data_IF_018193052900
#
_entry.id   IF_018193052900
#
_cell.length_a   1.000
_cell.length_b   1.000
_cell.length_c   1.000
_cell.angle_alpha   90.00
_cell.angle_beta   90.00
_cell.angle_gamma   90.00
#
_symmetry.space_group_name_H-M   'P 1'
#
loop_
_entity.id
_entity.type
_entity.pdbx_description
1 polymer ?
#
# COMPACT_ATOMS: atom_id res chain seq x y z
N UNK A 1 -6.81 -45.24 -12.41
CA UNK A 1 -8.20 -45.28 -12.00
C UNK A 1 -7.79 -45.24 -10.63
N UNK A 2 -9.45 -44.23 -10.03
CA UNK A 2 -9.63 -43.47 -8.90
C UNK A 2 -9.36 -41.95 -9.43
N UNK A 3 -10.00 -41.14 -9.73
CA UNK A 3 -11.90 -41.06 -9.74
C UNK A 3 -11.53 -39.64 -8.55
N UNK A 4 -12.08 -38.64 -9.42
CA UNK A 4 -11.90 -37.72 -8.32
C UNK A 4 -12.82 -37.42 -7.50
N UNK A 5 -13.43 -37.00 -6.27
CA UNK A 5 -14.30 -37.06 -5.41
C UNK A 5 -15.39 -35.21 -6.01
N UNK A 6 -16.64 -35.65 -5.95
CA UNK A 6 -17.48 -35.26 -6.42
C UNK A 6 -17.79 -33.68 -5.51
N UNK A 7 -17.71 -32.86 -5.40
CA UNK A 7 -18.29 -31.50 -4.58
C UNK A 7 -19.98 -31.47 -4.57
N UNK A 8 -20.38 -31.14 -3.38
CA UNK A 8 -22.09 -31.32 -3.29
C UNK A 8 -22.42 -30.23 -3.75
N UNK A 9 -23.39 -30.33 -4.62
CA UNK A 9 -24.27 -29.94 -5.60
C UNK A 9 -24.98 -28.70 -5.01
N UNK A 10 -24.86 -27.21 -4.50
CA UNK A 10 -25.24 -26.12 -3.80
C UNK A 10 -26.83 -25.92 -4.95
N UNK A 11 -27.02 -26.38 -5.33
CA UNK A 11 -28.98 -25.98 -5.96
C UNK A 11 -29.54 -24.56 -5.34
N UNK A 12 -28.86 -23.92 -6.14
CA UNK A 12 -29.56 -22.41 -5.90
C UNK A 12 -29.70 -21.47 -7.26
N UNK A 13 -31.12 -22.09 -8.11
CA UNK A 13 -30.96 -21.01 -9.23
C UNK A 13 -31.54 -19.64 -8.73
N UNK A 14 -30.60 -18.66 -9.16
CA UNK A 14 -31.21 -16.91 -9.24
C UNK A 14 -32.14 -16.76 -9.85
N UNK A 15 -33.01 -16.47 -9.27
CA UNK A 15 -34.46 -15.56 -9.80
C UNK A 15 -33.78 -14.22 -10.47
N UNK A 16 -33.96 -14.77 -11.98
CA UNK A 16 -33.08 -13.27 -12.54
C UNK A 16 -33.90 -11.49 -12.46
N UNK A 17 -33.04 -10.95 -12.23
CA UNK A 17 -33.24 -9.75 -11.54
C UNK A 17 -32.59 -9.15 -10.77
N UNK A 18 -31.43 -8.50 -11.69
CA UNK A 18 -30.47 -7.56 -11.12
C UNK A 18 -31.06 -6.42 -10.32
N UNK A 19 -31.20 -6.04 -8.99
CA UNK A 19 -31.36 -4.45 -8.42
C UNK A 19 -30.94 -3.35 -9.25
N UNK A 20 -31.62 -2.63 -9.81
CA UNK A 20 -30.47 -1.65 -10.77
C UNK A 20 -30.97 -0.24 -9.78
N UNK A 21 -29.86 -0.19 -8.78
CA UNK A 21 -30.10 1.42 -8.15
C UNK A 21 -29.75 2.25 -9.18
N UNK A 22 -30.79 3.37 -9.45
CA UNK A 22 -30.23 4.28 -10.42
C UNK A 22 -28.86 5.02 -10.49
N UNK A 23 -28.37 5.12 -11.30
CA UNK A 23 -27.26 6.71 -11.15
C UNK A 23 -27.60 7.42 -11.10
N UNK A 24 -26.52 8.32 -10.40
CA UNK A 24 -26.62 9.86 -10.07
C UNK A 24 -26.85 10.32 -11.67
N UNK A 25 -27.93 11.74 -11.62
CA UNK A 25 -28.31 12.81 -12.52
C UNK A 25 -26.88 12.93 -12.86
N UNK A 26 -26.60 12.91 -14.60
CA UNK A 26 -26.02 14.04 -15.11
C UNK A 26 -25.87 15.53 -15.12
N UNK A 27 -24.44 16.09 -14.44
CA UNK A 27 -24.26 17.31 -14.73
C UNK A 27 -25.13 17.92 -16.05
N UNK A 28 -25.69 18.76 -15.69
CA UNK A 28 -26.46 19.87 -16.98
C UNK A 28 -25.55 20.65 -17.57
N UNK A 29 -23.99 20.54 -17.38
CA UNK A 29 -23.18 21.53 -18.57
C UNK A 29 -22.44 20.63 -18.85
N UNK A 30 -23.03 20.37 -20.34
CA UNK A 30 -21.70 19.65 -21.41
C UNK A 30 -22.96 19.32 -22.76
N UNK A 31 -23.44 20.27 -23.47
CA UNK A 31 -23.90 20.20 -24.35
C UNK A 31 -23.34 21.43 -25.47
N UNK A 32 -22.09 21.00 -26.33
CA UNK A 32 -21.83 21.17 -27.67
C UNK A 32 -22.14 21.71 -28.45
N UNK A 33 -22.56 23.14 -29.03
CA UNK A 33 -23.39 23.20 -29.96
C UNK A 33 -23.35 23.50 -31.14
N UNK A 34 -22.10 22.27 -31.70
CA UNK A 34 -21.99 21.65 -33.37
C UNK A 34 -22.42 20.17 -33.48
N UNK A 35 -23.28 20.03 -32.68
CA UNK A 35 -23.56 18.51 -32.79
C UNK A 35 -25.49 18.88 -32.81
N UNK A 36 -26.02 19.20 -33.44
CA UNK A 36 -27.57 19.85 -33.53
C UNK A 36 -28.44 18.48 -34.27
N UNK A 37 -29.09 17.71 -34.54
CA UNK A 37 -29.26 16.70 -35.11
C UNK A 37 -30.66 17.47 -35.43
N UNK A 38 -30.57 17.36 -37.13
CA UNK A 38 -32.11 17.56 -38.10
C UNK A 38 -32.64 16.81 -37.75
N UNK A 39 -33.77 18.18 -38.10
CA UNK A 39 -35.45 18.41 -37.80
C UNK A 39 -36.05 16.71 -37.91
N UNK A 40 -36.80 16.48 -36.55
CA UNK A 40 -37.42 15.24 -35.96
C UNK A 40 -38.91 15.17 -36.81
N UNK A 41 -39.59 14.68 -37.63
CA UNK A 41 -41.20 14.21 -37.75
C UNK A 41 -42.17 14.69 -36.97
N UNK A 42 -42.75 15.44 -37.02
CA UNK A 42 -43.72 16.03 -36.29
C UNK A 42 -43.95 15.28 -35.35
N UNK A 43 -44.49 16.54 -33.99
CA UNK A 43 -44.64 15.45 -32.58
C UNK A 43 -45.82 14.25 -32.85
N UNK A 44 -45.27 13.24 -32.43
CA UNK A 44 -46.61 12.02 -32.04
C UNK A 44 -47.62 12.71 -31.26
N UNK A 45 -48.89 13.40 -30.81
CA UNK A 45 -49.60 13.03 -29.92
C UNK A 45 -49.05 13.12 -28.54
N UNK A 46 -49.23 13.73 -27.55
CA UNK A 46 -48.34 13.16 -25.65
C UNK A 46 -48.73 12.32 -25.93
N UNK A 47 -48.84 10.94 -25.49
CA UNK A 47 -48.95 9.64 -25.23
C UNK A 47 -49.49 10.13 -23.27
N UNK A 48 -50.90 10.14 -23.46
CA UNK A 48 -51.34 10.44 -22.44
C UNK A 48 -51.13 9.98 -21.12
N UNK A 49 -50.00 11.08 -20.50
CA UNK A 49 -49.71 10.86 -18.99
C UNK A 49 -50.97 9.88 -18.47
N UNK A 50 -50.75 9.04 -17.80
CA UNK A 50 -51.95 8.10 -17.23
C UNK A 50 -52.07 8.73 -15.38
N UNK A 51 -52.92 8.99 -15.26
CA UNK A 51 -53.60 9.80 -14.13
C UNK A 51 -52.97 9.16 -13.06
N UNK A 52 -52.55 10.33 -12.19
CA UNK A 52 -51.71 9.89 -10.44
C UNK A 52 -52.29 9.01 -10.29
N UNK A 53 -51.75 7.83 -9.65
CA UNK A 53 -52.63 6.56 -8.91
C UNK A 53 -53.72 7.31 -8.01
N UNK A 54 -54.80 6.59 -7.95
CA UNK A 54 -55.71 7.19 -6.99
C UNK A 54 -55.18 6.91 -5.65
N UNK A 55 -55.69 7.35 -4.56
CA UNK A 55 -55.34 6.85 -3.11
C UNK A 55 -56.09 5.16 -2.97
N UNK A 56 -56.75 5.13 -3.60
CA UNK A 56 -57.09 3.46 -3.60
C UNK A 56 -56.23 2.44 -3.61
N UNK A 57 -55.32 3.22 -5.18
CA UNK A 57 -54.17 2.37 -5.67
C UNK A 57 -53.07 2.60 -4.23
N UNK A 58 -52.59 3.79 -4.38
CA UNK A 58 -51.35 3.90 -3.22
C UNK A 58 -52.02 3.13 -1.87
N UNK A 59 -52.86 2.77 -1.42
CA UNK A 59 -53.20 2.82 -0.32
C UNK A 59 -52.45 0.81 -0.21
N UNK A 60 -53.42 0.16 -1.46
CA UNK A 60 -53.01 -0.95 -1.63
C UNK A 60 -51.49 -1.32 -1.35
N UNK A 61 -50.25 -0.60 -1.80
CA UNK A 61 -49.09 -0.57 -2.17
C UNK A 61 -48.48 -0.70 -0.63
N UNK A 62 -48.67 -0.49 0.10
CA UNK A 62 -48.35 0.67 1.60
C UNK A 62 -48.12 -1.17 2.07
N UNK A 63 -48.58 -2.51 2.31
CA UNK A 63 -48.00 -3.51 2.73
C UNK A 63 -46.90 -3.83 1.77
N UNK A 64 -46.75 -3.52 0.50
CA UNK A 64 -45.45 -3.93 -0.59
C UNK A 64 -44.47 -3.22 -0.21
N UNK A 65 -44.53 -2.04 0.20
CA UNK A 65 -44.09 -0.72 0.37
C UNK A 65 -43.08 -1.26 1.81
N UNK A 66 -43.67 -1.45 2.61
CA UNK A 66 -43.23 -1.91 4.02
C UNK A 66 -42.69 -3.41 3.66
N UNK A 67 -42.47 -4.03 2.69
CA UNK A 67 -41.87 -4.84 2.71
C UNK A 67 -40.88 -4.85 1.56
N UNK A 68 -40.51 -3.33 1.13
CA UNK A 68 -39.53 -2.89 0.09
C UNK A 68 -39.61 -4.24 -0.84
N UNK A 69 -41.02 -3.90 -1.29
CA UNK A 69 -41.05 -4.68 -2.54
C UNK A 69 -41.51 -4.27 -3.84
N UNK A 70 -41.65 -2.89 -3.82
CA UNK A 70 -42.20 -1.92 -4.62
C UNK A 70 -41.01 -1.57 -5.31
N UNK A 71 -41.32 -1.19 -6.95
CA UNK A 71 -40.74 -0.55 -8.33
C UNK A 71 -40.41 0.84 -7.52
N UNK A 72 -39.34 1.71 -8.13
CA UNK A 72 -38.77 2.69 -7.38
C UNK A 72 -39.85 3.76 -7.47
N UNK A 73 -40.86 3.91 -8.82
CA UNK A 73 -41.76 4.75 -9.30
C UNK A 73 -42.77 4.55 -8.43
N UNK A 74 -43.19 3.60 -8.18
CA UNK A 74 -44.55 2.89 -7.16
C UNK A 74 -43.96 3.51 -5.67
N UNK A 75 -42.65 3.52 -5.26
CA UNK A 75 -41.81 3.36 -3.98
C UNK A 75 -41.87 5.52 -3.36
N UNK A 76 -41.82 6.15 -4.86
CA UNK A 76 -41.71 7.20 -4.94
C UNK A 76 -43.23 7.76 -4.54
N UNK A 77 -44.18 7.27 -5.26
CA UNK A 77 -45.46 7.65 -5.22
C UNK A 77 -46.71 7.39 -3.98
N UNK A 78 -45.96 6.10 -3.55
CA UNK A 78 -46.31 6.08 -1.93
C UNK A 78 -45.48 6.77 -0.78
N UNK A 79 -44.59 7.32 -1.06
CA UNK A 79 -43.70 7.91 -0.13
C UNK A 79 -44.30 9.71 -0.22
N UNK A 80 -44.53 9.97 -1.51
CA UNK A 80 -45.23 11.67 -1.82
C UNK A 80 -46.43 11.20 -1.32
N UNK A 81 -47.29 10.07 -1.28
CA UNK A 81 -48.95 10.06 -1.11
C UNK A 81 -48.25 10.31 0.81
N UNK A 82 -48.01 9.35 1.56
CA UNK A 82 -47.75 9.34 2.63
C UNK A 82 -47.30 10.75 3.37
N UNK A 83 -46.76 12.13 2.91
CA UNK A 83 -46.54 13.48 3.19
C UNK A 83 -47.82 13.73 3.23
N UNK A 84 -48.62 13.73 2.20
CA UNK A 84 -50.09 14.31 2.38
C UNK A 84 -51.49 13.87 2.92
N UNK A 85 -51.35 12.53 3.47
CA UNK A 85 -52.40 11.38 3.78
C UNK A 85 -52.06 10.94 5.30
N UNK A 86 -52.20 10.99 6.69
CA UNK A 86 -52.13 10.86 7.74
C UNK A 86 -52.59 9.86 7.97
N UNK A 87 -53.83 8.94 7.66
CA UNK A 87 -54.28 7.99 7.74
C UNK A 87 -53.61 7.05 7.35
N UNK A 88 -52.80 7.19 5.60
CA UNK A 88 -51.98 6.49 5.19
C UNK A 88 -50.67 5.72 5.99
N UNK A 89 -49.77 7.20 6.73
CA UNK A 89 -48.92 7.17 6.94
C UNK A 89 -48.90 6.63 8.47
N UNK A 90 -50.31 6.57 9.03
CA UNK A 90 -49.86 5.70 10.23
C UNK A 90 -50.30 4.46 9.92
N UNK A 91 -50.71 4.05 9.20
CA UNK A 91 -50.74 2.38 8.69
C UNK A 91 -50.00 2.04 8.26
N UNK A 92 -48.84 2.63 7.07
CA UNK A 92 -47.40 2.66 6.61
C UNK A 92 -46.69 2.39 8.22
N UNK A 93 -46.78 3.02 8.84
CA UNK A 93 -45.74 2.73 10.60
C UNK A 93 -46.09 1.81 11.05
N UNK A 94 -47.90 1.37 11.08
CA UNK A 94 -48.05 -0.12 11.95
C UNK A 94 -47.83 -0.98 10.76
N UNK A 95 -47.14 -1.49 9.73
CA UNK A 95 -47.00 -2.40 8.71
C UNK A 95 -45.40 -2.14 8.89
N UNK A 96 -44.93 -1.43 8.89
CA UNK A 96 -43.23 -1.49 9.14
C UNK A 96 -43.15 -2.07 10.63
N UNK A 97 -43.65 -2.06 11.61
CA UNK A 97 -43.52 -2.20 12.79
C UNK A 97 -43.93 -3.91 12.68
N UNK A 98 -45.16 -4.07 12.11
CA UNK A 98 -45.20 -5.83 12.01
C UNK A 98 -44.18 -5.97 11.43
N UNK A 99 -43.76 -5.66 9.89
CA UNK A 99 -42.80 -6.30 9.31
C UNK A 99 -41.43 -6.57 10.46
N UNK A 100 -41.54 -5.92 10.99
CA UNK A 100 -39.94 -6.10 12.42
C UNK A 100 -40.31 -7.37 13.14
N UNK A 101 -41.38 -7.73 13.17
CA UNK A 101 -42.06 -8.87 14.14
C UNK A 101 -41.98 -10.18 13.30
N UNK A 102 -41.57 -9.94 12.07
CA UNK A 102 -41.67 -11.06 11.09
C UNK A 102 -40.28 -11.46 10.29
N UNK A 103 -39.01 -10.69 10.72
CA UNK A 103 -37.50 -10.61 10.39
C UNK A 103 -37.13 -11.62 11.98
N UNK A 104 -36.70 -12.71 11.96
CA UNK A 104 -35.74 -13.41 13.01
C UNK A 104 -34.52 -12.11 12.93
N UNK A 105 -34.39 -12.16 14.55
CA UNK A 105 -32.78 -11.34 14.95
C UNK A 105 -32.07 -11.42 14.71
N UNK A 106 -31.67 -10.71 13.15
CA UNK A 106 -30.13 -11.20 12.65
C UNK A 106 -28.64 -10.48 13.08
N UNK A 107 -27.98 -11.30 13.57
CA UNK A 107 -26.64 -10.85 14.26
C UNK A 107 -26.12 -9.06 13.74
N UNK A 108 -26.19 -8.44 14.50
CA UNK A 108 -25.57 -7.26 13.62
C UNK A 108 -23.95 -7.23 13.57
N UNK A 109 -23.73 -8.13 13.05
CA UNK A 109 -22.41 -8.77 13.27
C UNK A 109 -21.67 -8.32 12.04
N UNK A 110 -21.46 -7.66 11.30
CA UNK A 110 -20.95 -7.13 9.77
C UNK A 110 -19.73 -8.86 9.52
N UNK A 111 -20.16 -9.31 8.40
CA UNK A 111 -18.98 -10.26 8.05
C UNK A 111 -17.58 -9.71 7.76
N UNK A 112 -16.57 -10.21 8.51
CA UNK A 112 -15.60 -9.23 8.54
C UNK A 112 -14.87 -8.77 7.71
N UNK A 113 -15.30 -9.23 5.96
CA UNK A 113 -14.72 -8.52 4.84
C UNK A 113 -15.62 -7.69 3.74
N UNK A 114 -17.11 -7.73 4.47
CA UNK A 114 -17.97 -6.71 4.01
C UNK A 114 -17.29 -5.22 3.95
N UNK A 115 -16.61 -4.64 4.92
CA UNK A 115 -16.14 -3.65 4.68
C UNK A 115 -15.36 -3.00 3.50
N UNK A 116 -14.37 -4.16 3.47
CA UNK A 116 -13.51 -4.37 2.15
C UNK A 116 -14.26 -4.33 1.23
N UNK A 117 -15.28 -5.36 0.70
CA UNK A 117 -15.51 -5.46 -0.27
C UNK A 117 -16.48 -4.81 -0.77
N UNK A 118 -17.32 -4.04 0.08
CA UNK A 118 -18.21 -2.61 -0.19
C UNK A 118 -17.08 -1.31 -0.74
N UNK A 119 -15.90 -1.23 0.07
CA UNK A 119 -14.95 -0.03 -0.35
C UNK A 119 -14.36 -0.20 -1.86
N UNK A 120 -13.82 -1.82 -1.74
CA UNK A 120 -13.41 -2.50 -3.43
C UNK A 120 -14.46 -1.81 -4.08
N UNK A 121 -15.88 -2.51 -4.17
CA UNK A 121 -17.04 -1.92 -5.61
C UNK A 121 -17.17 -0.46 -5.47
N UNK A 122 -17.26 0.43 -4.55
CA UNK A 122 -17.02 1.66 -4.68
C UNK A 122 -15.97 2.19 -5.09
N UNK A 123 -14.62 1.63 -5.17
CA UNK A 123 -13.85 2.48 -5.38
C UNK A 123 -13.60 1.96 -7.24
N UNK A 124 -14.06 0.76 -7.45
CA UNK A 124 -14.43 -0.13 -8.57
C UNK A 124 -15.39 1.41 -9.61
N UNK A 125 -16.31 1.08 -8.89
CA UNK A 125 -17.55 2.22 -9.22
C UNK A 125 -16.97 3.57 -9.60
N UNK A 126 -16.00 3.97 -9.04
CA UNK A 126 -15.87 5.89 -8.75
C UNK A 126 -14.26 5.46 -8.62
N UNK A 127 -13.52 5.43 -9.85
CA UNK A 127 -12.10 5.27 -9.83
C UNK A 127 -11.57 6.90 -9.63
N UNK A 128 -10.20 6.92 -8.95
CA UNK A 128 -9.67 7.96 -8.68
C UNK A 128 -9.69 8.77 -10.13
N UNK A 129 -9.63 10.32 -10.10
CA UNK A 129 -9.58 10.47 -11.74
C UNK A 129 -7.86 10.61 -12.28
N UNK A 130 -7.32 10.63 -10.69
CA UNK A 130 -5.66 10.85 -10.99
C UNK A 130 -4.87 9.71 -10.25
N UNK A 131 -5.08 8.42 -10.69
CA UNK A 131 -4.48 7.40 -9.72
C UNK A 131 -2.92 7.83 -9.64
N UNK A 132 -2.63 7.03 -7.55
CA UNK A 132 -1.60 7.01 -7.72
C UNK A 132 -0.58 5.82 -8.83
N UNK A 133 0.58 6.07 -8.94
CA UNK A 133 1.45 5.27 -9.78
C UNK A 133 1.57 4.09 -8.65
N UNK A 134 1.65 2.58 -9.37
CA UNK A 134 1.65 1.27 -8.56
C UNK A 134 3.01 1.08 -7.91
N UNK A 135 4.38 1.55 -8.08
CA UNK A 135 5.34 1.73 -7.82
C UNK A 135 5.36 2.74 -6.69
N UNK A 136 4.44 3.94 -6.61
CA UNK A 136 4.48 4.18 -5.37
C UNK A 136 3.65 4.14 -4.41
N UNK A 137 2.92 3.05 -4.42
CA UNK A 137 1.62 2.88 -3.55
C UNK A 137 1.96 1.99 -2.09
N UNK A 138 2.84 1.48 -2.44
CA UNK A 138 3.54 1.53 -0.96
C UNK A 138 3.92 2.16 -0.26
N UNK A 139 4.65 3.20 -0.21
CA UNK A 139 4.94 4.71 0.07
C UNK A 139 4.00 5.20 0.46
N UNK A 140 2.73 5.85 -0.11
CA UNK A 140 1.65 6.17 -0.11
C UNK A 140 0.90 5.55 1.40
N UNK A 141 1.15 4.28 1.01
CA UNK A 141 0.31 3.28 2.22
C UNK A 141 1.14 3.07 3.77
N UNK A 142 2.00 2.85 3.25
CA UNK A 142 3.13 2.58 4.41
C UNK A 142 2.98 4.25 5.28
N UNK A 143 3.48 5.28 4.56
CA UNK A 143 3.47 7.08 5.05
C UNK A 143 1.73 7.21 5.98
N UNK A 144 0.43 6.97 5.32
CA UNK A 144 -0.23 6.77 5.99
C UNK A 144 -0.53 6.47 7.17
N UNK A 145 -0.54 5.16 7.12
CA UNK A 145 -0.49 3.74 8.85
C UNK A 145 0.86 4.27 9.57
N UNK A 146 2.03 5.01 9.28
CA UNK A 146 2.58 5.66 10.34
C UNK A 146 1.99 6.83 10.61
N UNK A 147 1.27 7.79 9.72
CA UNK A 147 0.47 9.07 10.39
C UNK A 147 -0.78 8.65 11.25
N UNK A 148 -1.38 7.56 11.09
CA UNK A 148 -2.36 7.24 11.74
C UNK A 148 -2.37 6.83 13.19
N UNK A 149 -0.93 6.25 13.07
CA UNK A 149 -0.07 6.11 14.84
C UNK A 149 0.05 6.81 14.76
N UNK A 150 0.88 8.67 14.44
CA UNK A 150 1.08 9.48 15.19
C UNK A 150 0.29 10.35 15.23
N UNK A 151 -1.52 10.00 14.63
CA UNK A 151 -2.24 11.14 15.36
C UNK A 151 -2.18 11.05 16.18
N UNK A 152 -2.57 9.49 17.37
CA UNK A 152 -3.32 9.21 18.54
C UNK A 152 -1.97 9.76 19.87
N UNK A 153 -0.73 10.20 19.24
CA UNK A 153 0.12 10.58 20.25
C UNK A 153 -0.29 11.63 21.07
N UNK A 154 0.10 11.87 22.46
CA UNK A 154 0.31 13.27 23.26
C UNK A 154 1.63 13.57 23.14
N UNK A 155 1.77 14.67 23.58
CA UNK A 155 3.26 15.33 23.69
C UNK A 155 4.29 14.86 23.92
N UNK A 156 3.56 13.69 25.28
CA UNK A 156 5.07 13.02 26.16
C UNK A 156 5.55 11.73 25.18
N UNK A 157 4.60 11.39 24.46
CA UNK A 157 4.94 10.08 23.11
C UNK A 157 5.72 10.39 22.16
N UNK A 158 5.98 11.92 21.81
CA UNK A 158 7.08 12.56 20.65
C UNK A 158 8.26 12.16 21.10
N UNK A 159 9.11 12.08 22.50
CA UNK A 159 9.74 12.27 23.31
C UNK A 159 10.18 10.59 23.88
N UNK A 160 9.41 9.78 23.09
CA UNK A 160 9.92 8.41 23.83
C UNK A 160 11.18 7.64 23.75
N UNK A 161 12.02 7.32 23.87
CA UNK A 161 13.04 6.81 23.26
C UNK A 161 13.25 5.90 22.49
N UNK A 162 13.48 5.89 21.09
CA UNK A 162 13.43 4.73 20.29
C UNK A 162 15.19 4.57 19.84
N UNK A 163 15.02 3.43 19.51
CA UNK A 163 16.79 2.40 19.23
C UNK A 163 16.92 2.20 17.69
N UNK A 164 16.95 3.30 16.63
CA UNK A 164 17.69 2.87 15.65
C UNK A 164 18.83 1.66 15.47
N UNK A 165 18.82 0.61 14.76
CA UNK A 165 19.73 -0.27 14.46
C UNK A 165 19.96 -0.65 12.94
N UNK A 166 21.00 -0.66 12.51
CA UNK A 166 21.58 -1.07 11.08
C UNK A 166 22.94 -1.79 11.24
N UNK A 167 23.49 -2.04 9.88
CA UNK A 167 24.60 -3.25 9.82
C UNK A 167 25.67 -2.52 9.64
N UNK A 168 26.52 -2.56 9.72
CA UNK A 168 28.18 -2.02 9.02
C UNK A 168 29.44 -2.59 9.56
N UNK A 169 30.64 -2.62 8.59
CA UNK A 169 31.53 -3.32 8.85
C UNK A 169 31.50 -3.96 10.07
N UNK A 170 30.57 -5.43 9.54
CA UNK A 170 30.49 -6.71 10.10
C UNK A 170 29.93 -6.47 11.69
N UNK A 171 29.30 -5.68 11.80
CA UNK A 171 28.51 -5.29 12.90
C UNK A 171 27.78 -4.30 13.16
N UNK A 172 26.24 -5.06 14.00
CA UNK A 172 25.13 -4.53 14.43
C UNK A 172 25.33 -2.97 15.32
N UNK A 173 25.32 -1.82 14.40
CA UNK A 173 25.38 -0.67 15.05
C UNK A 173 23.46 0.06 15.58
N UNK A 174 23.34 0.94 16.59
CA UNK A 174 22.45 1.33 16.90
C UNK A 174 22.81 2.68 17.69
N UNK A 175 22.09 3.60 17.51
CA UNK A 175 21.59 5.50 17.75
C UNK A 175 20.65 5.44 18.71
N UNK A 176 20.65 5.88 19.96
CA UNK A 176 19.58 6.45 20.79
C UNK A 176 18.87 7.68 19.61
N UNK A 177 17.42 7.97 19.81
CA UNK A 177 16.96 8.92 19.34
C UNK A 177 15.61 9.04 19.89
N UNK A 178 14.64 9.95 19.58
CA UNK A 178 13.13 9.66 20.05
C UNK A 178 11.93 9.54 18.72
N UNK A 179 10.93 9.30 19.30
CA UNK A 179 9.99 9.40 18.05
C UNK A 179 9.92 10.24 17.20
N UNK A 180 10.12 11.72 18.00
CA UNK A 180 10.53 12.73 17.01
C UNK A 180 11.60 13.03 15.75
N UNK A 181 12.60 12.12 16.58
CA UNK A 181 13.97 12.31 15.99
C UNK A 181 13.86 11.08 14.34
N UNK A 182 13.39 10.15 14.98
CA UNK A 182 12.87 9.47 13.55
C UNK A 182 11.72 10.03 12.39
N UNK A 183 10.83 10.49 12.90
CA UNK A 183 10.16 11.28 11.71
C UNK A 183 11.30 12.52 11.49
N UNK A 184 11.74 12.73 12.14
CA UNK A 184 12.59 13.90 11.45
C UNK A 184 13.78 12.79 10.07
N UNK A 185 13.96 11.90 10.97
CA UNK A 185 14.94 11.16 9.68
C UNK A 185 14.26 10.56 8.64
N UNK A 186 13.06 10.19 9.10
CA UNK A 186 12.39 9.97 7.40
C UNK A 186 12.23 11.04 6.70
N UNK A 187 11.88 12.04 7.19
CA UNK A 187 11.49 13.35 6.09
C UNK A 187 12.72 14.03 5.69
N UNK A 188 13.90 13.67 6.40
CA UNK A 188 15.69 14.04 5.88
C UNK A 188 16.39 13.53 4.53
N UNK A 189 15.60 12.30 4.84
CA UNK A 189 16.19 11.33 3.79
C UNK A 189 14.84 10.96 2.43
N UNK A 190 13.65 10.98 3.18
CA UNK A 190 12.34 11.63 1.48
C UNK A 190 13.03 12.70 1.10
N UNK A 191 13.73 13.63 1.09
CA UNK A 191 14.48 14.92 0.61
C UNK A 191 15.37 14.83 -0.39
N UNK A 192 15.70 13.31 -0.89
CA UNK A 192 16.68 12.88 -1.68
C UNK A 192 15.61 12.66 -2.71
N UNK A 193 14.03 12.36 -2.71
CA UNK A 193 13.55 12.38 -3.48
C UNK A 193 13.21 13.37 -4.28
N UNK A 194 12.97 14.39 -2.83
CA UNK A 194 12.55 15.40 -3.37
C UNK A 194 12.89 16.47 -4.32
N UNK A 195 14.24 16.38 -4.15
CA UNK A 195 15.78 17.01 -4.87
C UNK A 195 15.76 16.19 -6.33
N UNK A 196 15.74 14.88 -6.43
CA UNK A 196 15.27 14.24 -8.21
C UNK A 196 14.06 14.83 -8.26
N UNK A 197 13.03 14.69 -7.76
CA UNK A 197 12.03 15.45 -8.51
C UNK A 197 12.04 17.08 -8.87
N UNK A 198 12.95 17.95 -8.39
CA UNK A 198 13.42 19.19 -8.26
C UNK A 198 12.37 19.63 -8.08
N UNK A 199 11.66 19.75 -6.22
CA UNK A 199 10.99 19.73 -5.26
C UNK A 199 12.36 20.73 -4.00
N UNK A 200 11.74 21.35 -4.00
CA UNK A 200 12.64 22.03 -2.33
C UNK A 200 12.94 21.11 -1.57
N UNK A 201 14.33 21.25 -0.63
CA UNK A 201 14.83 20.31 -0.03
C UNK A 201 14.21 20.66 1.60
N UNK A 202 13.99 20.02 2.58
CA UNK A 202 13.35 19.96 3.50
C UNK A 202 14.14 20.22 4.47
N UNK A 203 15.50 20.25 4.68
CA UNK A 203 16.54 20.72 4.85
C UNK A 203 16.88 22.46 4.24
N UNK A 204 16.21 22.70 3.54
CA UNK A 204 16.69 23.82 2.91
C UNK A 204 18.28 24.05 1.90
N UNK A 205 18.51 25.30 1.78
CA UNK A 205 19.69 25.28 0.50
C UNK A 205 20.76 24.42 1.71
N UNK A 206 21.31 24.54 2.42
CA UNK A 206 22.20 24.02 2.80
C UNK A 206 22.30 22.67 3.25
N UNK A 207 21.20 22.05 2.79
CA UNK A 207 21.18 20.71 3.16
C UNK A 207 22.60 19.74 2.94
N UNK A 208 22.85 18.91 3.36
CA UNK A 208 23.93 18.30 2.84
C UNK A 208 24.04 17.16 1.34
N UNK A 209 24.75 17.53 0.71
CA UNK A 209 24.65 17.08 -0.59
C UNK A 209 25.62 14.94 -0.54
N UNK A 210 25.26 14.90 1.08
CA UNK A 210 25.45 13.64 1.47
C UNK A 210 24.64 12.59 1.04
N UNK A 211 25.14 11.28 1.28
CA UNK A 211 23.57 9.90 1.42
C UNK A 211 22.89 10.19 3.19
N UNK A 212 21.98 9.00 3.23
CA UNK A 212 21.26 9.52 4.31
C UNK A 212 21.70 9.99 5.93
N UNK A 213 22.77 9.15 6.19
CA UNK A 213 23.54 9.58 7.17
C UNK A 213 24.00 10.59 7.54
N UNK A 214 24.35 11.56 6.38
CA UNK A 214 24.34 12.91 6.77
C UNK A 214 23.79 13.60 6.57
N UNK A 215 22.89 13.28 6.11
CA UNK A 215 21.23 14.40 6.42
C UNK A 215 20.46 13.89 7.38
N UNK A 216 20.60 13.00 8.13
CA UNK A 216 20.14 12.44 9.65
C UNK A 216 20.91 12.99 10.06
N UNK A 217 22.16 12.94 10.48
CA UNK A 217 23.16 13.93 11.45
C UNK A 217 23.15 15.45 11.35
N UNK A 218 22.99 15.85 10.16
CA UNK A 218 22.76 17.51 9.78
C UNK A 218 21.41 17.71 10.36
N UNK A 219 20.00 17.35 10.28
CA UNK A 219 18.96 17.34 11.20
C UNK A 219 19.31 17.28 12.54
N UNK A 220 20.03 16.50 13.51
CA UNK A 220 19.81 16.14 14.61
C UNK A 220 20.39 16.73 14.88
N UNK A 221 22.16 17.35 14.30
CA UNK A 221 22.94 18.57 14.94
C UNK A 221 21.83 19.84 15.02
N UNK A 222 21.17 20.22 13.81
CA UNK A 222 20.42 21.58 13.75
C UNK A 222 19.81 22.42 15.06
N UNK A 223 19.43 21.58 15.60
CA UNK A 223 18.78 22.44 17.03
C UNK A 223 19.52 21.85 18.46
N UNK A 224 19.33 23.22 19.31
CA UNK A 224 19.96 22.64 21.00
C UNK A 224 18.78 21.81 21.12
N UNK A 225 17.66 22.26 20.80
CA UNK A 225 16.44 21.95 21.73
C UNK A 225 15.95 20.56 20.62
N UNK A 226 15.37 19.54 21.55
CA UNK A 226 15.01 18.27 20.78
C UNK A 226 14.06 18.48 19.75
N UNK A 227 14.11 17.42 19.29
CA UNK A 227 12.84 17.90 17.83
C UNK A 227 11.54 17.52 18.84
N UNK A 228 10.19 18.47 18.41
CA UNK A 228 9.25 17.96 19.06
C UNK A 228 7.92 17.25 17.86
N UNK A 229 6.98 16.93 18.57
CA UNK A 229 5.58 17.00 17.71
C UNK A 229 5.45 17.60 16.35
N UNK A 230 6.31 18.97 16.42
CA UNK A 230 6.45 19.95 15.03
C UNK A 230 7.13 19.62 13.95
N UNK A 231 7.63 18.48 13.96
CA UNK A 231 8.13 17.74 12.66
C UNK A 231 6.96 16.89 12.04
N UNK A 232 5.86 16.50 12.31
CA UNK A 232 5.13 15.69 11.72
C UNK A 232 4.22 16.21 10.91
N UNK A 233 3.73 17.48 10.95
CA UNK A 233 3.16 18.43 9.57
C UNK A 233 4.31 18.02 8.62
N UNK A 234 5.17 18.82 8.43
CA UNK A 234 6.23 19.13 7.36
C UNK A 234 6.60 17.40 6.93
N UNK A 235 6.52 16.10 7.68
CA UNK A 235 6.77 15.00 7.05
C UNK A 235 6.04 14.81 6.48
N UNK A 236 4.76 15.15 6.19
CA UNK A 236 3.28 14.73 5.98
C UNK A 236 2.63 15.37 4.87
N UNK A 237 3.44 16.56 5.32
CA UNK A 237 3.04 17.55 3.60
C UNK A 237 4.01 17.24 2.57
N UNK A 238 5.38 17.01 2.60
CA UNK A 238 6.28 16.17 2.43
C UNK A 238 5.84 15.17 1.42
N UNK A 239 5.02 13.88 1.89
CA UNK A 239 4.97 12.52 1.62
C UNK A 239 3.70 12.73 0.33
N UNK A 240 3.06 13.79 0.73
CA UNK A 240 1.85 14.18 0.01
C UNK A 240 2.24 14.89 -1.18
N UNK A 241 3.53 15.53 -1.51
CA UNK A 241 3.72 16.31 -2.14
C UNK A 241 4.58 15.81 -3.37
N UNK A 242 5.54 14.47 -2.44
CA UNK A 242 6.22 13.85 -3.70
C UNK A 242 4.87 12.89 -4.29
N UNK A 243 4.19 11.87 -3.22
CA UNK A 243 2.97 11.14 -4.25
C UNK A 243 2.15 11.89 -5.13
N UNK A 244 1.73 13.30 -4.83
CA UNK A 244 0.99 14.21 -5.81
C UNK A 244 2.14 14.73 -6.90
N UNK A 245 3.42 14.79 -7.35
CA UNK A 245 4.47 15.09 -7.85
C UNK A 245 4.25 13.85 -9.13
N UNK A 246 3.92 12.67 -8.58
CA UNK A 246 4.39 11.60 -9.65
C UNK A 246 3.16 11.36 -9.57
N UNK A 247 2.09 11.29 -9.34
CA UNK A 247 0.45 11.36 -10.20
C UNK A 247 0.56 11.72 -11.15
N UNK A 248 0.83 13.16 -10.96
CA UNK A 248 0.97 14.40 -12.08
C UNK A 248 2.47 14.25 -12.93
N UNK A 249 2.90 13.26 -13.14
CA UNK A 249 3.99 13.22 -14.02
C UNK A 249 3.94 12.18 -15.44
N UNK A 250 4.84 12.58 -16.33
CA UNK A 250 4.93 11.45 -17.22
C UNK A 250 5.25 10.51 -17.73
N UNK A 251 5.14 9.71 -18.07
CA UNK A 251 5.63 8.46 -18.83
C UNK A 251 6.81 8.30 -18.43
N UNK A 252 7.94 7.72 -17.79
CA UNK A 252 9.83 7.32 -17.72
C UNK A 252 10.27 8.73 -16.40
N UNK A 253 9.28 8.82 -15.68
CA UNK A 253 9.80 9.74 -14.16
C UNK A 253 10.32 8.53 -12.99
N UNK A 254 9.91 7.28 -13.44
CA UNK A 254 10.43 6.41 -12.33
C UNK A 254 11.70 5.85 -13.17
N UNK A 255 11.98 6.36 -13.75
CA UNK A 255 13.70 6.16 -14.67
C UNK A 255 14.88 7.19 -13.60
N UNK A 256 14.44 8.59 -13.14
CA UNK A 256 14.98 9.37 -12.48
C UNK A 256 15.93 8.74 -11.61
N UNK A 257 17.32 9.46 -11.57
CA UNK A 257 18.23 8.68 -11.19
C UNK A 257 17.98 9.58 -9.36
N UNK A 258 17.80 8.89 -8.59
CA UNK A 258 18.05 9.32 -7.20
C UNK A 258 19.23 8.99 -6.28
N UNK A 259 20.45 10.15 -5.99
CA UNK A 259 21.26 10.11 -5.41
C UNK A 259 21.56 9.63 -4.16
N UNK A 260 21.80 8.13 -3.54
CA UNK A 260 22.23 7.91 -2.00
C UNK A 260 23.55 8.52 -1.30
N UNK A 261 24.16 8.73 -2.67
CA UNK A 261 25.91 9.76 -2.45
C UNK A 261 26.56 8.14 -3.22
N UNK A 262 26.42 6.69 -1.68
CA UNK A 262 27.09 5.77 -2.34
C UNK A 262 26.94 4.81 -3.65
N UNK A 263 25.58 5.00 -3.72
CA UNK A 263 25.01 4.48 -4.58
C UNK A 263 23.89 5.17 -5.59
N UNK A 264 22.94 5.08 -6.48
CA UNK A 264 21.85 5.26 -6.93
C UNK A 264 20.64 4.50 -7.20
N UNK A 265 19.31 4.83 -6.90
CA UNK A 265 18.46 4.39 -7.76
C UNK A 265 17.07 5.15 -8.37
N UNK A 266 16.82 3.80 -9.71
CA UNK A 266 16.01 4.66 -10.31
C UNK A 266 14.97 4.88 -9.51
N UNK A 267 13.79 6.37 -9.91
CA UNK A 267 12.98 6.82 -8.90
C UNK A 267 11.82 5.59 -7.92
N UNK A 268 11.54 5.42 -9.36
CA UNK A 268 10.36 3.98 -9.12
C UNK A 268 10.64 3.01 -7.33
N UNK A 269 12.30 2.69 -7.76
CA UNK A 269 13.06 1.71 -6.75
C UNK A 269 13.47 2.95 -5.00
N UNK A 270 13.61 3.96 -5.65
CA UNK A 270 13.68 4.95 -4.95
C UNK A 270 12.49 5.01 -3.52
N UNK A 271 11.07 5.03 -4.42
CA UNK A 271 9.51 5.14 -3.37
C UNK A 271 9.87 3.46 -2.87
N UNK A 272 9.95 2.53 -3.21
CA UNK A 272 9.99 1.03 -2.79
C UNK A 272 10.73 0.73 -1.60
N UNK A 273 12.14 1.35 -1.70
CA UNK A 273 12.75 2.38 -0.45
C UNK A 273 12.39 3.03 0.44
N UNK A 274 12.06 3.74 0.13
CA UNK A 274 11.16 4.59 1.22
C UNK A 274 10.32 3.83 2.15
N UNK A 275 9.16 3.10 0.95
CA UNK A 275 8.49 2.72 1.91
C UNK A 275 8.66 1.49 2.86
N UNK A 276 9.77 0.77 2.69
CA UNK A 276 10.53 -0.16 3.40
C UNK A 276 11.28 0.51 4.88
N UNK A 277 11.12 1.28 4.34
CA UNK A 277 12.37 2.28 5.88
C UNK A 277 11.30 2.77 6.49
N UNK A 278 10.37 3.37 5.88
CA UNK A 278 8.84 4.02 6.84
C UNK A 278 8.69 2.92 7.38
N UNK A 279 8.11 1.74 6.62
CA UNK A 279 7.47 0.47 7.56
C UNK A 279 8.36 0.13 8.89
N UNK A 280 9.74 -0.05 8.50
CA UNK A 280 10.82 -0.31 9.48
C UNK A 280 10.53 0.63 10.83
N UNK A 281 10.43 1.48 10.58
CA UNK A 281 10.80 2.61 11.54
C UNK A 281 9.60 2.70 12.07
N UNK A 282 8.21 2.72 11.67
CA UNK A 282 7.13 2.88 12.26
C UNK A 282 7.05 1.68 13.10
N UNK A 283 7.80 0.61 12.70
CA UNK A 283 7.89 -0.64 13.55
C UNK A 283 8.49 -0.37 14.98
N UNK A 284 9.87 -0.15 15.00
CA UNK A 284 10.91 0.61 15.57
C UNK A 284 10.13 1.51 16.76
N UNK A 285 8.90 2.70 16.35
CA UNK A 285 8.14 3.56 16.97
C UNK A 285 7.43 3.19 17.60
N UNK A 286 6.23 1.44 16.90
CA UNK A 286 5.68 0.96 17.63
C UNK A 286 5.74 -0.15 18.78
N UNK A 287 7.26 -0.28 18.59
CA UNK A 287 8.00 -0.99 19.74
C UNK A 287 8.21 -0.62 20.89
N UNK A 288 9.03 1.05 20.73
CA UNK A 288 8.90 1.92 21.52
C UNK A 288 7.64 2.35 22.37
N UNK A 289 6.81 2.29 21.85
CA UNK A 289 5.30 2.55 22.91
C UNK A 289 4.32 1.53 22.99
N UNK A 290 5.01 0.42 22.56
CA UNK A 290 3.94 -0.72 23.32
C UNK A 290 2.80 -0.95 22.31
N UNK A 291 2.51 -0.49 20.93
CA UNK A 291 1.71 -0.61 19.82
C UNK A 291 1.76 -1.77 19.20
N UNK A 292 0.59 -2.27 18.69
CA UNK A 292 0.48 -3.41 18.00
C UNK A 292 0.57 -3.01 16.01
N UNK A 293 1.77 -3.07 15.65
CA UNK A 293 1.96 -2.62 14.43
C UNK A 293 2.23 -3.91 13.37
N UNK A 294 1.28 -3.86 12.52
CA UNK A 294 1.05 -5.15 11.69
C UNK A 294 2.11 -5.44 10.29
N UNK A 295 2.81 -5.95 9.93
CA UNK A 295 3.59 -5.96 8.42
C UNK A 295 2.40 -5.60 7.01
N UNK A 296 3.15 -4.59 6.19
CA UNK A 296 2.78 -5.08 4.91
C UNK A 296 2.36 -5.57 3.85
N UNK A 297 1.38 -5.14 3.41
CA UNK A 297 0.41 -6.14 2.36
C UNK A 297 1.17 -7.04 1.95
N UNK A 298 0.97 -8.19 1.69
CA UNK A 298 1.26 -9.19 0.46
C UNK A 298 2.40 -8.52 -0.69
N UNK A 299 1.05 -7.96 -1.40
CA UNK A 299 1.76 -7.44 -2.52
C UNK A 299 2.87 -6.13 -2.76
N UNK A 300 2.60 -5.47 -1.38
CA UNK A 300 3.73 -4.36 -0.92
C UNK A 300 5.02 -4.90 -0.36
N UNK A 301 4.98 -6.59 0.60
CA UNK A 301 5.96 -6.46 1.33
C UNK A 301 6.45 -7.55 0.12
N UNK A 302 6.67 -7.94 -0.70
CA UNK A 302 6.75 -8.74 -2.03
C UNK A 302 7.55 -7.51 -2.94
N UNK A 303 7.32 -6.28 -3.09
CA UNK A 303 7.97 -5.22 -4.09
C UNK A 303 9.16 -4.78 -2.98
N UNK A 304 9.42 -5.21 -2.06
CA UNK A 304 9.99 -4.20 -1.30
C UNK A 304 10.55 -5.79 -1.27
N UNK A 305 11.03 -7.12 -0.81
CA UNK A 305 11.75 -8.22 -1.16
C UNK A 305 12.17 -8.15 -2.40
N UNK A 306 11.33 -7.99 -3.39
CA UNK A 306 11.79 -7.55 -4.29
C UNK A 306 13.28 -6.39 -4.97
N UNK A 307 12.87 -5.96 -4.68
CA UNK A 307 13.65 -5.20 -4.40
C UNK A 307 15.35 -5.15 -3.65
N UNK A 308 15.17 -5.39 -2.18
CA UNK A 308 16.05 -5.94 -1.78
C UNK A 308 17.18 -7.13 -2.62
N UNK A 309 16.33 -7.98 -3.35
CA UNK A 309 16.77 -8.92 -3.56
C UNK A 309 17.65 -8.78 -4.93
N UNK A 310 17.45 -7.53 -5.80
CA UNK A 310 17.91 -6.81 -6.52
C UNK A 310 19.50 -6.22 -6.48
N UNK A 311 18.95 -6.05 -5.28
CA UNK A 311 20.28 -5.21 -4.60
C UNK A 311 21.23 -6.08 -4.16
N UNK A 312 21.17 -7.56 -3.89
CA UNK A 312 22.44 -8.09 -3.40
C UNK A 312 23.74 -8.33 -4.32
N UNK A 313 23.55 -8.70 -5.69
CA UNK A 313 24.80 -8.44 -5.99
C UNK A 313 25.53 -7.17 -6.06
N UNK A 314 24.74 -6.22 -5.96
CA UNK A 314 25.56 -5.11 -5.98
C UNK A 314 26.39 -4.67 -4.68
N UNK A 315 25.55 -4.92 -3.58
CA UNK A 315 25.88 -5.18 -2.65
C UNK A 315 27.25 -5.71 -1.99
N UNK A 316 26.85 -7.38 -2.44
CA UNK A 316 28.14 -8.50 -2.86
C UNK A 316 29.29 -7.95 -2.70
N UNK A 317 29.39 -7.57 -4.47
CA UNK A 317 30.41 -6.65 -4.93
C UNK A 317 30.90 -5.58 -4.18
N UNK A 318 29.80 -4.63 -3.49
CA UNK A 318 30.97 -4.09 -2.77
C UNK A 318 31.21 -4.13 -1.58
N UNK A 319 31.43 -4.86 -1.02
CA UNK A 319 31.18 -6.25 0.55
C UNK A 319 32.86 -6.80 -0.02
N UNK A 320 32.88 -7.18 -1.24
CA UNK A 320 34.24 -7.62 -2.07
C UNK A 320 35.17 -6.71 -1.60
N UNK A 321 34.95 -5.48 -2.74
CA UNK A 321 35.75 -4.46 -2.75
C UNK A 321 36.37 -3.61 -1.71
N UNK A 322 35.56 -3.89 -0.17
CA UNK A 322 35.63 -3.18 0.64
C UNK A 322 36.41 -4.67 1.56
N UNK A 323 36.99 -5.63 1.19
CA UNK A 323 37.52 -6.57 1.93
C UNK A 323 37.01 -7.46 2.56
N UNK A 324 35.37 -7.21 2.76
CA UNK A 324 34.47 -7.83 3.85
C UNK A 324 34.04 -9.52 3.14
N UNK A 325 34.26 -9.57 2.19
CA UNK A 325 33.83 -10.73 1.70
C UNK A 325 34.52 -11.48 0.62
N UNK A 326 35.00 -13.00 0.65
CA UNK A 326 35.53 -13.65 -0.67
C UNK A 326 35.57 -13.37 -1.56
N UNK A 327 36.84 -13.42 -2.50
CA UNK A 327 37.24 -12.77 -3.79
C UNK A 327 36.31 -13.78 -4.65
N UNK A 328 35.81 -12.77 -5.83
CA UNK A 328 34.84 -13.47 -6.97
C UNK A 328 35.65 -14.72 -7.41
N UNK A 329 34.69 -16.03 -7.31
CA UNK A 329 35.69 -17.73 -7.87
C UNK A 329 35.27 -17.42 -9.10
N UNK A 330 34.87 -17.00 -10.05
CA UNK A 330 34.88 -16.67 -11.33
C UNK A 330 33.90 -15.53 -11.77
N UNK A 331 34.88 -14.21 -11.88
CA UNK A 331 34.37 -13.07 -12.83
C UNK A 331 33.93 -13.62 -13.79
N UNK A 332 32.65 -13.18 -14.76
CA UNK A 332 32.50 -13.06 -16.23
C UNK A 332 31.52 -12.27 -16.51
N UNK A 333 32.05 -12.20 -18.14
CA UNK A 333 31.17 -10.98 -18.62
C UNK A 333 29.68 -10.80 -18.51
N UNK A 334 29.10 -9.41 -18.51
CA UNK A 334 27.94 -9.43 -18.08
C UNK A 334 27.14 -10.19 -19.37
N UNK A 335 25.74 -10.99 -18.44
CA UNK A 335 25.01 -11.33 -19.38
C UNK A 335 25.69 -12.96 -19.34
N UNK A 336 26.93 -13.30 -19.82
CA UNK A 336 27.34 -14.44 -19.03
C UNK A 336 26.51 -15.25 -17.75
N UNK A 337 26.46 -16.60 -18.08
CA UNK A 337 25.88 -17.33 -17.17
C UNK A 337 27.37 -17.59 -15.86
N UNK A 338 26.51 -16.31 -14.83
CA UNK A 338 27.58 -17.01 -13.68
C UNK A 338 27.18 -18.16 -12.31
N UNK A 339 28.25 -18.42 -11.04
CA UNK A 339 27.49 -18.89 -9.89
C UNK A 339 26.38 -18.20 -9.65
N UNK A 340 24.81 -18.64 -9.29
CA UNK A 340 24.37 -18.68 -8.54
C UNK A 340 23.52 -19.34 -6.71
N UNK A 341 23.08 -18.35 -6.30
CA UNK A 341 22.51 -18.87 -4.93
C UNK A 341 21.07 -18.70 -5.23
N UNK A 342 19.77 -19.33 -4.63
CA UNK A 342 18.75 -19.65 -4.99
C UNK A 342 18.22 -19.02 -3.52
N UNK A 343 17.43 -18.25 -3.15
CA UNK A 343 17.13 -17.07 -2.65
C UNK A 343 15.20 -17.86 -2.45
N UNK A 344 14.77 -18.61 -1.24
CA UNK A 344 13.52 -18.98 -1.54
C UNK A 344 13.07 -17.97 -0.22
N UNK A 345 11.81 -16.95 -0.62
CA UNK A 345 11.20 -16.26 0.95
C UNK A 345 9.66 -16.88 0.92
N UNK A 346 9.43 -17.39 1.86
CA UNK A 346 8.05 -17.63 2.46
C UNK A 346 7.18 -16.84 2.87
N UNK A 347 5.83 -16.99 3.11
CA UNK A 347 4.76 -16.08 3.84
C UNK A 347 4.31 -15.12 2.61
N UNK A 348 3.64 -14.36 3.68
CA UNK A 348 2.95 -13.27 2.39
C UNK A 348 4.25 -12.37 2.14
N UNK A 349 3.94 -12.16 0.79
CA UNK A 349 5.09 -11.29 0.00
C UNK A 349 5.98 -12.41 -0.43
N UNK A 350 6.05 -13.57 -0.34
CA UNK A 350 7.11 -14.19 -0.73
C UNK A 350 7.21 -14.81 -2.32
N UNK A 351 8.60 -15.61 -2.16
CA UNK A 351 8.85 -15.99 -3.59
C UNK A 351 9.85 -16.22 -3.75
N UNK A 352 10.46 -16.86 -5.27
CA UNK A 352 12.27 -17.37 -5.67
C UNK A 352 12.52 -15.45 -6.12
N UNK A 353 13.79 -15.90 -5.32
CA UNK A 353 14.89 -15.19 -6.44
C UNK A 353 16.17 -15.53 -6.58
N UNK A 354 16.91 -15.78 -8.04
CA UNK A 354 18.18 -15.80 -8.74
C UNK A 354 18.95 -14.72 -7.91
N UNK A 355 19.98 -14.92 -7.19
CA UNK A 355 21.10 -14.23 -6.72
C UNK A 355 22.73 -14.46 -6.87
N UNK A 356 22.90 -13.77 -8.47
CA UNK A 356 24.47 -13.58 -8.76
C UNK A 356 25.17 -12.99 -7.86
N UNK A 357 26.23 -14.07 -7.79
CA UNK A 357 27.16 -14.29 -6.45
C UNK A 357 28.44 -13.61 -7.30
N UNK A 358 29.31 -13.73 -8.54
CA UNK A 358 30.62 -13.53 -8.77
C UNK A 358 30.85 -12.15 -9.29
N UNK A 359 29.33 -11.76 -10.46
CA UNK A 359 29.55 -10.48 -10.73
C UNK A 359 28.02 -10.36 -11.29
N UNK A 360 28.28 -8.92 -10.26
CA UNK A 360 26.61 -8.23 -10.37
C UNK A 360 25.50 -8.23 -12.09
N UNK A 361 26.38 -8.03 -13.07
CA UNK A 361 25.70 -8.23 -14.44
C UNK A 361 25.34 -9.41 -14.99
N UNK A 362 25.93 -10.83 -14.26
CA UNK A 362 25.99 -12.21 -14.32
C UNK A 362 24.42 -12.27 -14.68
N UNK A 363 24.05 -13.35 -15.75
CA UNK A 363 23.10 -14.33 -15.59
C UNK A 363 22.85 -14.91 -14.63
N UNK A 364 21.80 -15.38 -14.11
CA UNK A 364 21.76 -16.63 -13.36
C UNK A 364 21.57 -18.03 -14.11
N UNK A 365 21.65 -19.13 -13.18
CA UNK A 365 21.67 -20.30 -14.09
C UNK A 365 21.24 -21.42 -13.18
N UNK A 366 19.87 -21.77 -13.07
CA UNK A 366 19.43 -22.91 -12.29
C UNK A 366 20.98 -24.04 -12.46
N UNK A 367 21.70 -23.95 -13.50
CA UNK A 367 22.55 -25.49 -13.71
C UNK A 367 23.81 -24.99 -12.62
N UNK A 368 23.74 -23.63 -12.30
CA UNK A 368 25.16 -22.59 -11.73
C UNK A 368 24.94 -22.66 -10.34
N UNK A 369 23.47 -23.23 -9.93
CA UNK A 369 23.32 -22.80 -8.71
C UNK A 369 24.02 -23.96 -7.70
N UNK A 370 24.89 -23.01 -6.16
CA UNK A 370 25.55 -23.49 -5.69
C UNK A 370 25.35 -23.79 -4.50
N UNK A 371 24.56 -22.96 -4.10
CA UNK A 371 23.40 -22.73 -2.53
C UNK A 371 22.14 -22.27 -2.80
N UNK A 372 21.13 -22.79 -1.41
CA UNK A 372 19.61 -22.57 -1.80
C UNK A 372 19.65 -22.07 0.00
N UNK A 373 18.62 -21.16 0.40
CA UNK A 373 18.10 -20.51 1.18
C UNK A 373 16.91 -20.45 1.41
N UNK A 374 16.44 -20.82 2.39
CA UNK A 374 14.98 -20.13 2.67
C UNK A 374 14.89 -19.23 3.76
N UNK A 375 13.97 -18.24 4.07
CA UNK A 375 13.79 -17.39 5.11
C UNK A 375 11.79 -17.26 5.22
N UNK A 376 11.40 -16.70 6.55
CA UNK A 376 10.01 -16.06 6.70
C UNK A 376 10.29 -14.92 6.08
N UNK A 377 9.67 -13.74 5.18
CA UNK A 377 9.44 -12.56 4.73
C UNK A 377 9.77 -11.42 5.65
N UNK A 378 9.48 -11.79 7.09
CA UNK A 378 9.72 -10.33 7.96
C UNK A 378 10.89 -11.17 8.67
N UNK A 379 11.30 -11.96 8.56
CA UNK A 379 13.23 -12.85 8.78
C UNK A 379 14.08 -12.06 7.88
N UNK A 380 13.70 -12.23 6.49
CA UNK A 380 14.32 -11.51 5.62
C UNK A 380 14.77 -9.93 5.26
N UNK A 381 13.54 -9.17 5.90
CA UNK A 381 13.59 -7.36 5.92
C UNK A 381 13.82 -7.13 7.07
N UNK A 382 13.89 -8.08 8.86
CA UNK A 382 14.44 -7.60 9.98
C UNK A 382 16.24 -8.02 9.41
N UNK A 383 16.56 -8.64 8.94
CA UNK A 383 18.00 -8.77 7.88
C UNK A 383 18.27 -7.79 7.29
N UNK A 384 17.74 -7.23 6.50
CA UNK A 384 18.03 -6.41 5.47
C UNK A 384 17.85 -4.96 6.51
N UNK A 385 16.93 -5.11 7.12
CA UNK A 385 17.28 -3.40 8.52
C UNK A 385 17.82 -3.93 9.46
N UNK A 386 19.00 -4.53 9.53
CA UNK A 386 20.37 -4.82 10.21
C UNK A 386 19.75 -4.84 11.88
N UNK A 387 18.33 -5.39 11.79
CA UNK A 387 17.71 -5.69 13.20
C UNK A 387 18.27 -6.73 13.89
N UNK A 388 18.80 -7.69 13.31
CA UNK A 388 19.12 -9.27 13.09
C UNK A 388 20.13 -9.09 12.42
N UNK A 389 21.36 -10.00 13.48
CA UNK A 389 22.52 -10.44 13.07
C UNK A 389 22.26 -11.36 11.95
N UNK A 390 23.71 -11.48 10.78
CA UNK A 390 23.36 -12.48 9.60
C UNK A 390 24.03 -14.07 10.29
N UNK A 391 24.32 -13.71 11.70
CA UNK A 391 24.43 -15.12 12.38
C UNK A 391 23.17 -15.30 13.63
N UNK A 392 22.21 -14.53 13.43
CA UNK A 392 20.95 -14.47 14.29
C UNK A 392 19.65 -15.43 13.48
N UNK A 393 19.68 -14.82 12.28
CA UNK A 393 18.78 -14.84 11.20
C UNK A 393 18.39 -16.47 11.36
N UNK A 394 16.89 -16.85 11.22
CA UNK A 394 16.54 -18.27 11.39
C UNK A 394 16.58 -18.57 9.50
N UNK A 395 17.44 -19.49 8.84
CA UNK A 395 17.62 -19.37 8.17
C UNK A 395 17.66 -20.35 7.37
N UNK A 396 16.83 -21.55 6.94
CA UNK A 396 17.08 -22.99 6.21
C UNK A 396 18.32 -22.82 5.07
N UNK A 397 19.30 -23.45 5.14
CA UNK A 397 20.46 -23.26 4.33
C UNK A 397 20.96 -25.09 3.80
N UNK A 398 21.37 -24.40 2.60
CA UNK A 398 21.94 -26.16 1.81
C UNK A 398 23.26 -25.89 0.74
N UNK A 399 24.11 -26.22 0.35
CA UNK A 399 25.09 -25.72 -0.57
C UNK A 399 26.47 -24.91 0.09
N UNK A 400 26.74 -24.28 -0.21
CA UNK A 400 28.48 -23.53 -0.80
C UNK A 400 27.94 -22.45 0.62
N UNK A 401 28.79 -22.71 1.89
CA UNK A 401 28.78 -22.45 3.20
C UNK A 401 29.44 -20.84 3.23
N UNK A 402 30.53 -20.30 2.03
CA UNK A 402 30.79 -19.39 2.12
C UNK A 402 29.68 -18.48 1.67
N UNK A 403 29.00 -18.78 0.27
CA UNK A 403 28.34 -18.07 -0.56
C UNK A 403 27.07 -17.74 0.32
N UNK A 404 26.72 -18.56 1.15
CA UNK A 404 25.31 -18.67 1.50
C UNK A 404 26.00 -16.92 2.97
N UNK A 405 27.14 -17.51 3.60
CA UNK A 405 27.62 -15.91 4.12
C UNK A 405 27.66 -15.07 3.80
N UNK A 406 28.09 -14.92 2.82
CA UNK A 406 28.40 -13.62 2.04
C UNK A 406 26.89 -13.31 1.27
N UNK A 407 26.15 -14.00 1.25
CA UNK A 407 24.62 -13.31 0.88
C UNK A 407 24.21 -12.91 2.25
N UNK A 408 24.02 -13.49 3.25
CA UNK A 408 23.58 -12.87 4.22
C UNK A 408 23.95 -11.54 4.83
N UNK A 409 25.39 -11.73 4.91
CA UNK A 409 25.80 -10.70 5.22
C UNK A 409 25.70 -9.26 4.05
N UNK A 410 25.51 -9.75 2.72
CA UNK A 410 25.44 -8.76 1.71
C UNK A 410 23.89 -7.96 1.96
N UNK A 411 22.71 -8.90 2.75
CA UNK A 411 21.58 -8.45 2.67
C UNK A 411 21.44 -7.65 4.03
N UNK A 412 22.26 -7.66 5.42
CA UNK A 412 22.43 -7.12 6.66
C UNK A 412 22.98 -5.60 5.63
N UNK A 413 24.25 -5.56 5.13
CA UNK A 413 24.83 -4.56 4.33
C UNK A 413 23.78 -3.28 3.72
N UNK A 414 22.28 -3.69 3.42
CA UNK A 414 21.50 -2.92 2.77
C UNK A 414 21.37 -1.64 3.76
N UNK A 415 20.99 -2.19 5.75
CA UNK A 415 20.70 -1.25 5.85
C UNK A 415 21.86 -0.15 6.26
N UNK A 416 21.13 0.93 6.57
CA UNK A 416 21.69 2.37 6.73
C UNK A 416 21.07 3.31 8.11
N UNK A 417 21.69 4.40 8.42
CA UNK A 417 21.20 4.96 9.01
C UNK A 417 21.41 6.44 7.61
#
# INVERSE_FOLDING_TARGET
MNGPAESPDDGYQRPGGSPRIPGPRGAADDLDPAYAPQSMPPPQPPAEVPPPPSHAVLKSLLGAWALAACSAEETQAVEDHLTECAPCAEEALRLRDAVGLLHPEETLDLKPLLRSRVLEDCLGKRPARIPVPVWASPYDTETARLDALLQDFGDSEWHTPVRLKWFEEERRRSQRTTVAGVIGHLMTVDGLIANALGLDDPLGPDAPKGGPTARTEHFWNASAYPTTRQVREPWREQGHTLVRTVSFAGRGVAELSVDYGGFALPLGDAFLERAFECWVHAWDIAEAVDYPYEPPSGPHLHGMIDLAARLLPGALAQRRRAGLAAPARGLVAAGAPGRTLHLEIEGAGGGGWDIALDSPGARTSPERTVAEIALDGIEFCQLAAGHISPEDAAVGQHGDREAIRDVLFAAASLSRL
#
